data_IF_178876279709
#
_entry.id   IF_178876279709
#
_cell.length_a   1.000
_cell.length_b   1.000
_cell.length_c   1.000
_cell.angle_alpha   90.00
_cell.angle_beta   90.00
_cell.angle_gamma   90.00
#
_symmetry.space_group_name_H-M   'P 1'
#
loop_
_entity.id
_entity.type
_entity.pdbx_description
1 polymer ?
#
# COMPACT_ATOMS: atom_id res chain seq x y z
N UNK A 1 -11.61 43.33 -15.44
CA UNK A 1 -11.25 41.77 -15.82
C UNK A 1 -10.23 41.66 -14.48
N UNK A 2 -10.69 40.69 -13.89
CA UNK A 2 -10.32 40.69 -12.29
C UNK A 2 -8.56 40.34 -12.71
N UNK A 3 -8.13 41.07 -11.34
CA UNK A 3 -6.53 41.49 -11.44
C UNK A 3 -5.90 40.34 -10.63
N UNK A 4 -5.62 38.85 -10.66
CA UNK A 4 -4.93 38.20 -9.95
C UNK A 4 -3.85 38.47 -9.43
N UNK A 5 -3.91 38.59 -8.21
CA UNK A 5 -2.54 38.80 -8.14
C UNK A 5 -1.52 37.36 -7.76
N UNK A 6 -0.34 37.20 -8.42
CA UNK A 6 0.24 35.86 -8.31
C UNK A 6 1.51 35.54 -7.45
N UNK A 7 1.55 34.48 -7.37
CA UNK A 7 2.26 34.38 -5.91
C UNK A 7 3.63 33.85 -6.80
N UNK A 8 4.97 34.45 -6.24
CA UNK A 8 6.20 34.50 -6.31
C UNK A 8 6.71 32.62 -6.90
N UNK A 9 6.27 31.96 -6.63
CA UNK A 9 6.02 30.55 -7.05
C UNK A 9 5.57 29.86 -8.43
N UNK A 10 4.09 30.94 -8.59
CA UNK A 10 3.88 31.50 -9.96
C UNK A 10 4.15 32.27 -11.12
N UNK A 11 4.96 33.19 -10.46
CA UNK A 11 6.00 34.05 -11.53
C UNK A 11 7.18 33.63 -11.94
N UNK A 12 7.56 32.79 -10.85
CA UNK A 12 8.97 31.75 -11.25
C UNK A 12 8.64 31.21 -12.61
N UNK A 13 7.87 29.88 -12.22
CA UNK A 13 7.22 28.86 -12.94
C UNK A 13 6.90 29.67 -14.71
N UNK A 14 6.69 31.00 -14.32
CA UNK A 14 6.38 31.56 -16.04
C UNK A 14 7.32 31.94 -16.51
N UNK A 15 7.96 32.55 -15.74
CA UNK A 15 9.36 32.61 -16.05
C UNK A 15 10.75 31.79 -16.35
N UNK A 16 10.53 30.75 -16.09
CA UNK A 16 11.21 29.51 -16.34
C UNK A 16 10.27 28.50 -17.04
N UNK A 17 10.76 28.99 -18.88
CA UNK A 17 9.55 28.24 -19.52
C UNK A 17 10.36 26.89 -19.84
N UNK A 18 11.15 26.26 -19.62
CA UNK A 18 12.33 25.16 -19.45
C UNK A 18 11.78 24.05 -18.59
N UNK A 19 11.14 24.77 -17.53
CA UNK A 19 11.14 23.78 -16.40
C UNK A 19 12.23 23.29 -15.58
N UNK A 20 13.52 24.02 -15.63
CA UNK A 20 14.63 23.47 -15.45
C UNK A 20 14.74 24.17 -13.80
N UNK A 21 14.41 24.93 -12.84
CA UNK A 21 14.29 25.91 -12.15
C UNK A 21 14.92 26.75 -11.61
N UNK A 22 15.89 27.07 -13.30
CA UNK A 22 16.12 28.33 -13.49
C UNK A 22 15.74 29.52 -14.07
N UNK A 23 16.27 30.81 -14.27
CA UNK A 23 15.36 31.67 -15.35
C UNK A 23 17.13 32.02 -16.05
N UNK A 24 16.79 31.43 -17.40
CA UNK A 24 18.85 32.05 -18.32
C UNK A 24 18.12 33.05 -19.04
N UNK A 25 18.60 33.36 -20.17
CA UNK A 25 18.69 34.45 -21.10
C UNK A 25 17.62 34.18 -22.33
N UNK A 26 17.89 32.69 -22.39
CA UNK A 26 16.68 32.03 -23.51
C UNK A 26 15.17 31.96 -22.91
N UNK A 27 14.81 31.77 -21.73
CA UNK A 27 13.80 32.26 -20.95
C UNK A 27 13.41 33.40 -20.87
N UNK A 28 13.63 34.41 -20.63
CA UNK A 28 13.67 35.91 -20.31
C UNK A 28 13.93 36.58 -21.83
N UNK A 29 14.79 36.02 -23.51
CA UNK A 29 14.21 36.22 -24.58
C UNK A 29 12.98 35.50 -24.84
N UNK A 30 12.21 34.45 -24.46
CA UNK A 30 11.11 33.69 -24.57
C UNK A 30 10.06 34.65 -23.86
N UNK A 31 9.91 34.77 -23.58
CA UNK A 31 9.18 35.91 -22.29
C UNK A 31 9.08 37.52 -23.00
N UNK A 32 10.13 37.93 -23.46
CA UNK A 32 10.16 39.42 -23.58
C UNK A 32 9.32 40.07 -24.76
N UNK A 33 8.22 38.92 -25.86
CA UNK A 33 7.14 40.21 -26.02
C UNK A 33 6.05 40.07 -25.12
N UNK A 34 5.95 39.96 -24.17
CA UNK A 34 4.70 39.37 -23.60
C UNK A 34 5.15 40.88 -22.61
N UNK A 35 6.26 41.77 -22.60
CA UNK A 35 6.50 42.78 -21.95
C UNK A 35 6.52 44.22 -23.11
N UNK A 36 6.14 45.05 -22.67
CA UNK A 36 5.97 46.59 -23.50
C UNK A 36 7.17 47.32 -23.20
N UNK A 37 8.10 46.88 -22.75
CA UNK A 37 9.26 47.93 -22.37
C UNK A 37 10.51 47.57 -23.64
N UNK A 38 10.16 48.74 -24.35
CA UNK A 38 11.43 48.84 -25.31
C UNK A 38 12.98 48.83 -24.75
N UNK A 39 13.14 49.20 -23.44
CA UNK A 39 14.38 48.92 -22.99
C UNK A 39 15.41 47.72 -21.85
N UNK A 40 13.84 46.79 -22.07
CA UNK A 40 14.10 45.82 -21.71
C UNK A 40 15.11 44.64 -22.83
N UNK A 41 14.58 44.87 -24.18
CA UNK A 41 15.25 44.00 -25.34
C UNK A 41 16.30 44.62 -25.27
N UNK A 42 16.65 45.82 -25.38
CA UNK A 42 18.71 46.46 -25.69
C UNK A 42 18.97 46.06 -24.84
N UNK A 43 18.52 45.77 -23.53
CA UNK A 43 19.73 45.40 -22.31
C UNK A 43 20.15 44.02 -22.44
N UNK A 44 18.63 43.27 -22.80
CA UNK A 44 18.74 41.73 -23.37
C UNK A 44 19.92 41.25 -24.12
N UNK A 45 19.77 42.24 -25.37
CA UNK A 45 21.02 41.64 -25.97
C UNK A 45 22.64 41.48 -25.33
N UNK A 46 23.04 42.52 -24.27
CA UNK A 46 24.07 42.93 -23.31
C UNK A 46 24.38 41.90 -22.77
N UNK A 47 23.45 40.96 -21.97
CA UNK A 47 23.74 40.07 -21.38
C UNK A 47 24.34 38.47 -21.93
N UNK A 48 25.04 38.24 -21.49
CA UNK A 48 25.71 36.75 -22.03
C UNK A 48 25.25 35.44 -21.72
N UNK A 49 25.40 34.73 -22.64
CA UNK A 49 24.24 33.61 -22.68
C UNK A 49 24.48 32.71 -21.17
N UNK A 50 25.57 32.80 -20.77
CA UNK A 50 26.23 31.82 -19.43
C UNK A 50 25.49 32.14 -18.24
N UNK A 51 24.74 33.42 -17.89
CA UNK A 51 24.21 33.63 -16.60
C UNK A 51 22.79 33.07 -16.52
N UNK A 52 22.46 32.04 -15.40
CA UNK A 52 21.29 32.04 -15.20
C UNK A 52 20.77 32.15 -13.52
N UNK A 53 19.63 32.73 -13.24
CA UNK A 53 19.05 33.84 -11.54
C UNK A 53 18.31 32.31 -11.23
N UNK A 54 18.62 31.34 -9.60
CA UNK A 54 17.97 30.53 -9.50
C UNK A 54 16.73 31.04 -8.46
N UNK A 55 15.56 30.84 -8.21
CA UNK A 55 14.57 30.49 -7.63
C UNK A 55 14.70 31.42 -6.21
N UNK A 56 15.37 31.25 -5.37
CA UNK A 56 16.36 31.66 -3.83
C UNK A 56 16.75 32.83 -4.37
N UNK A 57 17.68 32.93 -5.24
CA UNK A 57 17.74 34.32 -5.76
C UNK A 57 17.09 35.41 -6.15
N UNK A 58 15.99 35.01 -7.22
CA UNK A 58 15.22 35.93 -7.41
C UNK A 58 14.23 36.03 -6.50
N UNK A 59 13.69 35.39 -5.34
CA UNK A 59 12.89 35.65 -4.02
C UNK A 59 13.65 36.72 -3.32
N UNK A 60 15.00 37.20 -3.18
CA UNK A 60 15.90 37.47 -2.84
C UNK A 60 15.56 39.01 -3.70
N UNK A 61 15.88 39.17 -5.06
CA UNK A 61 15.94 39.87 -5.16
C UNK A 61 14.27 41.30 -5.24
N UNK A 62 13.26 40.44 -5.25
CA UNK A 62 12.18 40.51 -5.55
C UNK A 62 11.61 41.68 -3.63
N UNK A 63 12.15 40.89 -2.95
CA UNK A 63 12.16 41.12 -1.51
C UNK A 63 13.46 43.09 -1.58
N UNK A 64 14.29 42.75 -2.39
CA UNK A 64 15.92 43.84 -1.95
C UNK A 64 14.65 44.88 -2.68
N UNK A 65 13.83 44.90 -3.54
CA UNK A 65 13.16 45.88 -4.15
C UNK A 65 11.54 46.22 -3.79
N UNK A 66 11.18 45.83 -2.54
CA UNK A 66 9.94 45.74 -1.80
C UNK A 66 8.80 45.30 -3.15
N UNK A 67 8.87 44.67 -3.43
CA UNK A 67 8.15 43.89 -4.14
C UNK A 67 7.45 42.66 -3.24
N UNK A 68 6.18 43.05 -2.72
CA UNK A 68 5.42 41.65 -1.78
C UNK A 68 4.05 41.63 -3.09
N UNK A 69 3.96 39.99 -2.60
CA UNK A 69 2.90 39.32 -3.22
C UNK A 69 1.83 40.31 -3.47
N UNK A 70 1.30 41.11 -2.70
CA UNK A 70 0.38 41.65 -3.37
C UNK A 70 0.06 42.35 -4.12
N UNK A 71 1.21 43.00 -4.64
CA UNK A 71 1.77 43.97 -5.39
C UNK A 71 2.04 43.53 -7.04
N UNK A 72 1.81 41.66 -7.04
CA UNK A 72 2.29 40.72 -8.30
C UNK A 72 1.18 40.70 -9.63
N UNK A 73 1.32 42.26 -10.38
CA UNK A 73 0.23 42.13 -10.87
C UNK A 73 0.71 42.28 -12.82
N UNK A 74 0.06 41.61 -13.77
CA UNK A 74 1.12 41.60 -14.97
C UNK A 74 1.49 42.97 -15.37
N UNK A 75 1.08 44.15 -15.10
CA UNK A 75 1.64 45.40 -15.47
C UNK A 75 3.16 45.93 -14.55
N UNK A 76 3.45 44.86 -13.70
CA UNK A 76 4.70 44.64 -12.95
C UNK A 76 6.16 43.64 -13.38
N UNK A 77 5.96 43.03 -14.01
CA UNK A 77 6.59 42.02 -14.84
C UNK A 77 8.02 42.80 -15.45
N UNK A 78 7.04 44.22 -16.54
CA UNK A 78 8.09 44.56 -17.02
C UNK A 78 9.21 45.34 -16.03
N UNK A 79 8.88 45.66 -14.49
CA UNK A 79 10.01 46.02 -13.75
C UNK A 79 10.58 45.12 -13.89
N UNK A 80 10.21 43.93 -13.21
CA UNK A 80 10.54 42.66 -12.58
C UNK A 80 12.00 42.11 -13.56
N UNK A 81 11.54 42.03 -14.57
CA UNK A 81 12.25 42.09 -15.62
C UNK A 81 13.68 42.74 -15.80
N UNK A 82 13.00 44.26 -16.18
CA UNK A 82 14.57 45.35 -15.12
C UNK A 82 15.23 45.20 -14.68
N UNK A 83 14.62 44.70 -13.89
CA UNK A 83 15.56 44.47 -12.63
C UNK A 83 16.47 43.29 -12.51
N UNK A 84 16.14 41.83 -13.37
CA UNK A 84 17.23 40.95 -13.33
C UNK A 84 17.86 41.08 -14.41
N UNK A 85 17.36 41.70 -15.08
CA UNK A 85 18.87 41.97 -17.07
C UNK A 85 19.81 42.83 -16.05
N UNK A 86 19.13 44.00 -15.48
CA UNK A 86 20.10 45.17 -14.63
C UNK A 86 21.12 44.45 -13.69
N UNK A 87 20.70 43.58 -12.71
CA UNK A 87 21.14 42.59 -11.70
C UNK A 87 22.44 41.59 -12.59
N UNK A 88 21.96 40.70 -13.66
CA UNK A 88 22.60 39.95 -14.79
C UNK A 88 23.97 41.11 -15.51
N UNK A 89 23.95 42.35 -15.54
CA UNK A 89 25.00 42.95 -16.54
C UNK A 89 25.40 43.78 -15.18
N UNK A 90 25.06 43.66 -13.88
CA UNK A 90 26.27 44.30 -12.32
C UNK A 90 26.51 43.12 -12.12
N UNK A 91 27.03 41.90 -11.99
CA UNK A 91 27.54 40.95 -11.61
C UNK A 91 28.62 40.74 -12.76
N UNK A 92 29.97 40.58 -11.99
CA UNK A 92 31.41 40.32 -12.71
C UNK A 92 31.18 39.00 -13.14
N UNK A 93 31.63 38.69 -14.36
CA UNK A 93 31.53 37.48 -15.06
C UNK A 93 32.42 36.22 -14.20
N UNK A 94 33.09 36.72 -13.13
CA UNK A 94 33.96 35.94 -11.81
C UNK A 94 33.07 34.72 -11.08
N UNK A 95 32.17 35.28 -10.58
CA UNK A 95 30.56 34.78 -10.21
C UNK A 95 29.35 34.17 -10.90
N UNK A 96 29.99 33.31 -12.14
CA UNK A 96 28.81 32.67 -12.69
C UNK A 96 28.34 31.68 -11.87
N UNK A 97 27.52 31.15 -11.51
CA UNK A 97 26.85 30.29 -10.75
C UNK A 97 26.56 28.97 -12.10
N UNK A 98 28.04 28.14 -12.17
CA UNK A 98 27.96 27.17 -12.96
C UNK A 98 26.71 26.19 -12.89
N UNK A 99 26.10 25.66 -13.56
CA UNK A 99 25.18 24.75 -13.59
C UNK A 99 26.09 23.68 -13.18
N UNK A 100 25.07 22.78 -11.87
CA UNK A 100 25.29 22.27 -10.65
C UNK A 100 24.60 21.14 -11.16
N UNK A 101 25.07 20.12 -11.69
CA UNK A 101 24.53 19.16 -12.27
C UNK A 101 23.74 18.11 -10.79
N UNK A 102 22.69 18.14 -10.42
CA UNK A 102 22.06 17.91 -9.18
C UNK A 102 22.80 16.47 -8.60
N UNK A 103 23.53 16.21 -7.67
CA UNK A 103 24.11 14.75 -7.26
C UNK A 103 22.84 14.58 -6.83
N UNK A 104 23.50 13.37 -6.66
CA UNK A 104 22.87 11.75 -7.02
C UNK A 104 22.28 11.90 -5.63
N UNK A 105 22.46 12.51 -4.52
CA UNK A 105 21.72 12.60 -3.42
C UNK A 105 20.27 13.61 -3.30
N UNK A 106 20.58 15.16 -3.92
CA UNK A 106 19.86 15.79 -4.38
C UNK A 106 18.55 15.38 -4.65
N UNK A 107 18.77 14.28 -6.33
CA UNK A 107 17.88 13.78 -6.97
C UNK A 107 16.92 12.65 -5.64
N UNK A 108 17.53 11.99 -4.90
CA UNK A 108 17.35 11.32 -3.80
C UNK A 108 16.45 11.81 -3.10
N UNK A 109 16.76 12.90 -2.46
CA UNK A 109 16.20 14.06 -1.51
C UNK A 109 14.71 14.55 -2.36
N UNK A 110 15.03 14.77 -4.20
CA UNK A 110 13.57 15.12 -4.73
C UNK A 110 12.86 14.10 -4.45
N UNK A 111 13.21 12.55 -4.91
CA UNK A 111 12.14 11.56 -5.12
C UNK A 111 11.78 11.15 -3.74
N UNK A 112 12.40 11.40 -2.59
CA UNK A 112 11.88 11.23 -1.19
C UNK A 112 10.79 12.37 -0.82
N UNK A 113 10.67 13.44 -0.91
CA UNK A 113 10.09 14.52 -1.05
C UNK A 113 9.14 14.48 -1.90
N UNK A 114 9.08 13.85 -3.25
CA UNK A 114 7.65 13.72 -4.17
C UNK A 114 6.18 13.43 -2.96
N UNK A 115 5.35 14.22 -3.36
CA UNK A 115 4.02 13.71 -3.25
C UNK A 115 3.84 12.31 -3.40
N UNK A 116 4.07 11.88 -4.40
CA UNK A 116 3.65 9.95 -4.42
C UNK A 116 4.48 9.76 -3.37
N UNK A 117 5.68 9.50 -2.86
CA UNK A 117 6.74 8.70 -1.58
C UNK A 117 5.83 9.13 -0.77
N UNK A 118 5.58 10.40 -0.14
CA UNK A 118 5.26 10.27 1.11
C UNK A 118 3.47 9.82 1.05
N UNK A 119 2.63 9.93 -0.17
CA UNK A 119 1.84 8.71 0.07
C UNK A 119 1.74 7.30 0.14
N UNK A 120 2.96 7.11 -0.46
CA UNK A 120 3.52 5.40 -0.50
C UNK A 120 4.12 5.04 0.96
N UNK A 121 4.88 6.00 1.49
CA UNK A 121 5.05 6.06 3.11
C UNK A 121 4.22 5.61 4.03
N UNK A 122 3.08 6.87 3.87
CA UNK A 122 2.23 6.98 4.66
C UNK A 122 1.45 5.68 4.60
N UNK A 123 1.18 5.13 3.23
CA UNK A 123 0.23 3.78 3.06
C UNK A 123 0.94 2.60 3.77
N UNK A 124 2.37 2.49 3.47
CA UNK A 124 3.12 1.38 4.25
C UNK A 124 3.15 1.56 5.90
N UNK A 125 3.28 2.29 6.32
CA UNK A 125 3.30 3.21 8.04
C UNK A 125 1.62 2.63 8.43
N UNK A 126 0.58 3.24 7.84
CA UNK A 126 -0.95 2.78 8.04
C UNK A 126 -1.07 1.57 7.91
N UNK A 127 -0.76 0.36 6.72
CA UNK A 127 -0.57 -0.94 6.78
C UNK A 127 -0.30 -1.62 8.03
N UNK A 128 1.50 -1.02 8.30
CA UNK A 128 2.21 -1.74 9.32
C UNK A 128 1.27 -1.65 10.75
N UNK A 129 0.69 -0.48 11.13
CA UNK A 129 0.29 -0.18 12.59
C UNK A 129 -0.81 -1.03 12.10
N UNK A 130 -1.59 -0.89 11.22
CA UNK A 130 -3.26 -1.97 11.41
C UNK A 130 -2.66 -3.66 11.60
N UNK A 131 -1.99 -3.67 11.09
CA UNK A 131 -1.97 -4.98 11.12
C UNK A 131 -1.29 -5.53 12.43
N UNK A 132 -0.15 -4.65 13.41
CA UNK A 132 -0.16 -4.69 14.85
C UNK A 132 -1.03 -4.77 15.19
N UNK A 133 -1.90 -3.79 15.30
CA UNK A 133 -3.33 -3.74 16.04
C UNK A 133 -4.08 -4.81 16.07
N UNK A 134 -4.40 -5.49 14.57
CA UNK A 134 -5.40 -6.77 14.58
C UNK A 134 -4.45 -7.57 15.06
N UNK A 135 -3.62 -8.32 15.07
CA UNK A 135 -2.13 -8.90 15.58
C UNK A 135 -3.27 -9.92 16.43
N UNK A 136 -3.78 -10.01 17.71
CA UNK A 136 -4.04 -10.76 18.11
C UNK A 136 -5.14 -11.87 17.67
N UNK A 137 -6.39 -11.36 16.96
CA UNK A 137 -7.54 -11.59 16.57
C UNK A 137 -7.08 -11.97 15.10
N UNK A 138 -6.10 -11.67 14.11
CA UNK A 138 -5.69 -12.39 13.00
C UNK A 138 -4.81 -13.80 13.42
N UNK A 139 -4.08 -13.83 14.89
CA UNK A 139 -3.18 -15.08 15.35
C UNK A 139 -4.29 -16.18 15.72
N UNK A 140 -5.37 -15.57 16.71
CA UNK A 140 -6.59 -16.59 17.01
C UNK A 140 -7.51 -16.91 16.19
N UNK A 141 -7.72 -16.56 14.63
CA UNK A 141 -8.12 -17.06 13.61
C UNK A 141 -7.35 -18.21 13.00
N UNK A 142 -5.91 -17.68 13.04
CA UNK A 142 -4.70 -18.92 12.58
C UNK A 142 -4.98 -20.35 13.86
N UNK A 143 -4.94 -19.97 14.93
CA UNK A 143 -5.38 -20.96 16.20
C UNK A 143 -6.69 -21.55 15.92
N UNK A 144 -7.63 -20.96 15.55
CA UNK A 144 -9.09 -21.85 15.47
C UNK A 144 -8.52 -22.65 14.08
N UNK A 145 -8.32 -22.17 12.64
CA UNK A 145 -8.51 -22.77 11.25
C UNK A 145 -7.76 -24.25 11.49
N UNK A 146 -6.36 -24.16 12.34
CA UNK A 146 -5.78 -25.31 11.79
C UNK A 146 -5.71 -25.85 13.63
N UNK A 147 -6.65 -26.34 14.28
CA UNK A 147 -7.05 -27.40 14.99
C UNK A 147 -7.60 -28.08 14.74
N UNK A 148 -7.17 -29.46 14.99
CA UNK A 148 -7.59 -30.62 14.63
C UNK A 148 -8.75 -31.77 15.10
N UNK A 149 -8.70 -33.05 14.57
CA UNK A 149 -10.12 -33.87 14.87
C UNK A 149 -9.62 -34.08 16.64
N UNK A 150 -9.10 -33.83 17.15
CA UNK A 150 -9.07 -34.04 18.37
C UNK A 150 -9.56 -32.62 19.47
N UNK A 151 -9.85 -32.82 20.10
CA UNK A 151 -10.60 -31.75 21.25
C UNK A 151 -9.82 -30.30 21.59
N UNK A 152 -10.75 -29.66 21.21
CA UNK A 152 -10.40 -28.30 20.51
C UNK A 152 -9.56 -27.83 21.67
N UNK A 153 -8.54 -27.42 21.34
CA UNK A 153 -7.70 -26.81 22.82
C UNK A 153 -7.77 -24.90 22.62
N UNK A 154 -8.72 -24.53 21.50
CA UNK A 154 -8.83 -23.26 21.87
C UNK A 154 -10.38 -23.18 21.36
N UNK A 155 -11.42 -22.87 22.12
CA UNK A 155 -12.97 -22.35 22.10
C UNK A 155 -13.18 -20.97 23.06
N UNK A 156 -13.79 -20.61 22.08
CA UNK A 156 -14.66 -19.05 22.04
C UNK A 156 -13.28 -17.93 22.37
N UNK A 157 -13.73 -16.87 21.88
CA UNK A 157 -12.75 -15.57 21.85
C UNK A 157 -11.73 -15.20 22.59
N UNK A 158 -12.55 -15.11 23.91
CA UNK A 158 -12.11 -14.41 25.07
C UNK A 158 -11.60 -15.00 25.88
N UNK A 159 -11.88 -16.52 26.42
CA UNK A 159 -11.07 -17.39 26.95
C UNK A 159 -9.88 -17.90 25.81
N UNK A 160 -9.77 -17.57 24.32
CA UNK A 160 -8.29 -17.65 23.45
C UNK A 160 -7.57 -16.88 23.86
N UNK A 161 -8.47 -15.39 24.21
CA UNK A 161 -6.75 -14.29 23.58
C UNK A 161 -6.72 -14.31 25.54
N UNK A 162 -7.02 -14.55 26.32
CA UNK A 162 -6.58 -15.21 27.81
C UNK A 162 -5.70 -15.74 28.28
N UNK A 163 -6.16 -16.78 27.49
CA UNK A 163 -5.27 -17.76 27.21
C UNK A 163 -3.56 -17.88 27.05
N UNK A 164 -3.72 -16.94 25.57
CA UNK A 164 -3.11 -16.06 25.08
C UNK A 164 -1.90 -15.70 25.77
N UNK A 165 -2.48 -14.27 26.17
CA UNK A 165 -1.94 -13.71 27.18
C UNK A 165 -1.03 -14.43 28.73
N UNK A 166 -2.09 -15.60 29.38
CA UNK A 166 -1.16 -15.92 30.38
C UNK A 166 -0.41 -16.91 30.01
N UNK A 167 -0.43 -17.35 28.76
CA UNK A 167 0.85 -18.71 28.72
C UNK A 167 1.85 -17.83 28.01
N UNK A 168 1.73 -17.22 26.83
CA UNK A 168 2.68 -15.98 25.94
C UNK A 168 2.75 -14.57 26.12
N UNK A 169 2.05 -13.83 26.82
CA UNK A 169 2.12 -12.65 26.92
C UNK A 169 1.89 -12.04 26.04
N UNK A 170 2.52 -10.72 25.76
CA UNK A 170 2.28 -9.75 24.81
C UNK A 170 2.94 -9.61 23.67
N UNK A 171 4.06 -10.60 23.39
CA UNK A 171 5.10 -11.23 22.79
C UNK A 171 4.57 -12.38 22.07
N UNK A 172 3.56 -12.75 22.62
CA UNK A 172 2.55 -13.66 21.98
C UNK A 172 1.43 -13.10 21.02
N UNK A 173 0.54 -12.60 21.73
CA UNK A 173 -0.20 -11.68 20.23
C UNK A 173 0.93 -11.36 19.66
N UNK A 174 1.66 -10.87 19.12
CA UNK A 174 2.59 -10.71 17.47
C UNK A 174 3.20 -11.30 16.92
N UNK A 175 2.77 -12.89 17.28
CA UNK A 175 3.56 -14.15 16.80
C UNK A 175 3.63 -14.23 15.50
N UNK A 176 4.54 -14.03 14.01
CA UNK A 176 4.06 -14.07 12.87
C UNK A 176 3.68 -12.61 12.22
N UNK A 177 3.35 -11.61 13.33
CA UNK A 177 3.06 -10.22 12.38
C UNK A 177 4.44 -10.01 11.61
N UNK A 178 5.80 -10.04 12.77
CA UNK A 178 6.92 -9.21 11.63
C UNK A 178 6.74 -9.80 10.48
N UNK A 179 6.41 -10.71 9.51
CA UNK A 179 6.30 -11.46 8.27
C UNK A 179 5.19 -10.90 7.84
N UNK A 180 4.34 -10.75 7.92
CA UNK A 180 2.86 -9.94 7.61
C UNK A 180 3.43 -8.95 7.54
N UNK A 181 3.95 -7.59 8.12
CA UNK A 181 4.51 -6.53 8.27
C UNK A 181 5.53 -6.57 6.82
N UNK A 182 6.58 -7.44 6.93
CA UNK A 182 7.92 -7.63 5.95
C UNK A 182 7.15 -7.98 4.29
N UNK A 183 5.83 -8.65 4.63
CA UNK A 183 5.10 -9.72 3.30
C UNK A 183 4.80 -8.30 2.33
N UNK A 184 4.02 -6.86 3.14
CA UNK A 184 3.53 -6.22 2.42
C UNK A 184 4.11 -5.53 1.46
N UNK A 185 5.29 -5.08 1.60
CA UNK A 185 6.03 -4.39 0.60
C UNK A 185 6.03 -5.52 -0.91
N UNK A 186 6.65 -6.69 -1.10
CA UNK A 186 6.95 -7.53 -1.98
C UNK A 186 5.24 -8.07 -2.45
N UNK A 187 4.22 -7.91 -1.65
CA UNK A 187 2.95 -8.17 -1.97
C UNK A 187 2.20 -6.82 -3.08
N UNK A 188 2.62 -5.97 -2.29
CA UNK A 188 2.02 -4.65 -3.78
C UNK A 188 2.69 -4.46 -4.56
N UNK A 189 4.20 -4.59 -4.23
CA UNK A 189 4.71 -4.13 -5.90
C UNK A 189 4.63 -5.40 -6.36
N UNK A 190 4.49 -6.50 -6.56
CA UNK A 190 4.12 -7.68 -7.46
C UNK A 190 2.45 -7.42 -7.69
N UNK A 191 1.95 -7.09 -7.21
CA UNK A 191 0.23 -6.75 -7.23
C UNK A 191 0.30 -5.70 -8.34
N UNK A 192 0.68 -4.71 -7.61
CA UNK A 192 0.83 -3.46 -8.89
C UNK A 192 1.41 -3.78 -10.67
N UNK A 193 1.97 -3.90 -10.68
CA UNK A 193 3.21 -4.95 -11.83
C UNK A 193 2.20 -5.64 -12.51
N UNK A 194 1.67 -6.62 -11.53
CA UNK A 194 0.96 -7.65 -12.34
C UNK A 194 -0.62 -7.17 -12.99
N UNK A 195 -1.21 -6.13 -11.91
CA UNK A 195 -2.68 -5.73 -12.54
C UNK A 195 -2.15 -4.87 -13.46
N UNK A 196 -0.63 -3.71 -13.48
CA UNK A 196 -0.68 -3.03 -15.06
C UNK A 196 -0.58 -4.05 -16.24
N UNK A 197 -0.11 -5.59 -16.49
CA UNK A 197 -0.23 -6.28 -17.46
C UNK A 197 -1.46 -6.88 -17.39
N UNK A 198 -2.37 -7.08 -16.55
CA UNK A 198 -3.81 -7.48 -17.03
C UNK A 198 -4.68 -6.39 -17.35
N UNK A 199 -4.38 -5.64 -17.06
CA UNK A 199 -5.48 -4.52 -17.23
C UNK A 199 -5.13 -3.87 -18.56
N UNK A 200 -3.87 -3.67 -18.95
CA UNK A 200 -3.70 -3.60 -20.71
C UNK A 200 -4.13 -4.72 -21.43
N UNK A 201 -3.52 -5.60 -20.96
CA UNK A 201 -4.26 -7.00 -21.99
C UNK A 201 -5.61 -7.06 -22.07
N UNK A 202 -6.62 -6.63 -20.68
CA UNK A 202 -7.82 -6.67 -21.23
C UNK A 202 -8.45 -5.21 -20.83
N UNK A 203 -7.97 -4.59 -21.63
CA UNK A 203 -8.33 -2.78 -22.24
C UNK A 203 -8.67 -3.40 -23.67
N UNK A 204 -10.09 -2.71 -23.69
CA UNK A 204 -10.59 -2.52 -25.10
C UNK A 204 -9.84 -1.36 -25.81
N UNK A 205 -9.81 -2.05 -27.24
CA UNK A 205 -9.21 -0.62 -28.21
C UNK A 205 -10.19 0.06 -28.35
N UNK A 206 -9.21 1.66 -28.15
CA UNK A 206 -9.83 3.07 -27.65
C UNK A 206 -10.66 3.25 -26.29
N UNK A 207 -10.26 2.82 -25.51
CA UNK A 207 -11.06 2.94 -23.85
C UNK A 207 -10.09 3.12 -22.81
N UNK A 208 -9.85 3.96 -22.08
CA UNK A 208 -8.86 4.96 -21.19
C UNK A 208 -9.00 3.82 -20.03
N UNK A 209 -10.33 3.69 -20.09
CA UNK A 209 -10.51 2.27 -18.32
C UNK A 209 -11.31 1.02 -18.75
N UNK A 210 -10.90 0.40 -17.44
CA UNK A 210 -11.58 -1.19 -17.78
C UNK A 210 -13.17 -0.98 -17.01
N UNK A 211 -14.05 -1.54 -17.44
CA UNK A 211 -15.39 -2.11 -16.80
C UNK A 211 -14.91 -2.69 -15.39
N UNK A 212 -16.36 -2.23 -14.97
CA UNK A 212 -15.88 -2.91 -13.60
C UNK A 212 -15.85 -4.38 -13.20
N UNK A 213 -16.51 -5.11 -14.35
CA UNK A 213 -16.15 -6.58 -14.64
C UNK A 213 -14.09 -6.62 -14.89
N UNK A 214 -13.98 -6.32 -15.84
CA UNK A 214 -12.57 -6.95 -16.07
C UNK A 214 -11.42 -6.07 -15.21
N UNK A 215 -12.05 -4.87 -14.43
CA UNK A 215 -11.31 -4.57 -13.28
C UNK A 215 -11.16 -5.41 -12.29
N UNK A 216 -12.31 -6.18 -12.01
CA UNK A 216 -12.31 -6.86 -10.93
C UNK A 216 -11.90 -8.50 -11.41
N UNK A 217 -11.38 -9.21 -12.28
CA UNK A 217 -11.05 -9.76 -13.09
C UNK A 217 -9.38 -9.48 -13.05
N UNK A 218 -9.04 -8.34 -13.26
CA UNK A 218 -7.41 -7.85 -13.40
C UNK A 218 -6.92 -7.87 -11.82
N UNK A 219 -7.72 -7.06 -11.13
CA UNK A 219 -7.33 -7.18 -9.68
C UNK A 219 -7.27 -8.76 -8.88
N UNK A 220 -8.52 -9.81 -9.55
CA UNK A 220 -8.58 -10.81 -9.00
C UNK A 220 -7.14 -11.29 -9.26
N UNK A 221 -6.64 -11.22 -10.38
CA UNK A 221 -5.80 -12.33 -11.25
C UNK A 221 -4.21 -11.55 -10.68
N UNK A 222 -3.79 -10.29 -10.78
CA UNK A 222 -2.93 -10.16 -10.03
C UNK A 222 -2.85 -10.23 -8.34
N UNK A 223 -3.77 -10.33 -7.59
CA UNK A 223 -3.81 -11.28 -6.32
C UNK A 223 -3.24 -12.07 -6.50
N UNK A 224 -3.77 -13.35 -7.08
CA UNK A 224 -3.39 -14.33 -7.78
C UNK A 224 -1.83 -14.16 -7.60
N UNK A 225 -1.64 -13.65 -8.62
CA UNK A 225 0.39 -13.53 -8.46
C UNK A 225 1.29 -12.94 -7.79
N UNK A 226 0.63 -12.15 -6.56
CA UNK A 226 1.44 -11.38 -5.70
C UNK A 226 1.47 -12.34 -4.61
N UNK A 227 0.31 -13.58 -4.25
CA UNK A 227 0.10 -14.48 -3.37
C UNK A 227 0.76 -15.33 -3.55
N UNK A 228 1.46 -15.72 -5.21
CA UNK A 228 2.28 -17.02 -5.37
C UNK A 228 3.68 -16.31 -5.24
N UNK A 229 3.89 -14.82 -5.70
CA UNK A 229 5.31 -14.24 -5.32
C UNK A 229 5.97 -14.35 -3.80
N UNK A 230 4.32 -14.43 -2.80
CA UNK A 230 4.97 -14.12 -1.22
C UNK A 230 4.35 -15.48 -0.96
N UNK A 231 4.14 -16.05 -1.05
CA UNK A 231 3.41 -17.53 -0.19
C UNK A 231 4.61 -18.23 0.38
N UNK A 232 5.98 -18.14 0.45
CA UNK A 232 6.18 -18.23 1.52
C UNK A 232 6.68 -18.04 3.02
N UNK A 233 6.31 -16.27 2.53
CA UNK A 233 6.08 -15.68 4.03
C UNK A 233 5.36 -16.01 4.42
N UNK A 234 4.09 -15.92 3.88
CA UNK A 234 2.22 -16.47 4.30
C UNK A 234 2.78 -17.72 4.88
N UNK A 235 3.23 -18.17 4.36
CA UNK A 235 3.38 -20.06 5.08
C UNK A 235 4.00 -19.69 6.14
N UNK A 236 5.41 -19.22 6.64
CA UNK A 236 6.18 -18.80 7.13
C UNK A 236 5.63 -18.29 8.75
N UNK A 237 4.37 -17.21 8.32
CA UNK A 237 3.96 -16.40 9.51
C UNK A 237 2.53 -17.28 9.94
N UNK A 238 2.51 -18.29 9.12
CA UNK A 238 1.27 -19.30 9.59
C UNK A 238 2.04 -20.16 10.37
N UNK A 239 3.04 -20.86 10.52
CA UNK A 239 3.93 -21.35 11.59
C UNK A 239 4.33 -20.92 12.46
N UNK A 240 4.88 -19.78 12.53
CA UNK A 240 5.03 -18.86 13.63
C UNK A 240 4.08 -18.50 14.32
N UNK A 241 2.65 -18.19 14.30
CA UNK A 241 1.73 -17.95 14.78
C UNK A 241 1.41 -18.70 15.43
N UNK A 242 1.31 -20.82 15.32
CA UNK A 242 1.06 -21.51 16.51
C UNK A 242 2.33 -22.47 17.00
N UNK A 243 3.33 -22.42 16.47
CA UNK A 243 5.22 -22.42 17.11
C UNK A 243 4.68 -22.43 18.14
N UNK A 244 4.26 -21.24 19.17
CA UNK A 244 4.22 -21.83 20.64
C UNK A 244 3.13 -21.68 21.62
N UNK A 245 1.79 -21.83 20.34
CA UNK A 245 0.43 -22.79 20.67
C UNK A 245 0.66 -23.49 21.59
N UNK A 246 0.26 -24.14 22.78
CA UNK A 246 0.19 -25.07 23.12
C UNK A 246 -0.17 -26.26 22.02
N UNK A 247 -0.81 -26.39 21.27
CA UNK A 247 -0.48 -27.45 20.15
C UNK A 247 0.46 -28.30 19.84
N UNK A 248 2.02 -27.28 19.51
CA UNK A 248 2.92 -27.57 19.45
C UNK A 248 4.23 -28.42 20.92
N UNK A 249 3.43 -27.85 21.87
CA UNK A 249 4.11 -28.15 22.91
C UNK A 249 3.35 -29.56 23.55
N UNK A 250 3.50 -30.24 23.13
CA UNK A 250 3.35 -31.72 23.85
C UNK A 250 4.31 -32.70 23.96
N UNK A 251 5.29 -32.31 25.11
CA UNK A 251 6.03 -32.64 25.33
C UNK A 251 7.05 -31.89 26.74
N UNK A 252 6.69 -32.96 27.52
CA UNK A 252 6.59 -32.87 29.03
C UNK A 252 8.99 -32.44 29.18
N UNK A 253 8.46 -31.81 28.54
CA UNK A 253 10.45 -31.48 27.93
C UNK A 253 10.63 -30.16 28.89
N UNK A 254 11.25 -29.59 30.01
CA UNK A 254 11.61 -28.86 30.90
C UNK A 254 12.50 -27.86 29.99
N UNK A 255 13.02 -27.84 29.13
CA UNK A 255 13.91 -27.61 27.75
C UNK A 255 13.32 -26.13 27.18
N UNK A 256 13.88 -25.02 27.31
CA UNK A 256 12.92 -23.61 26.69
C UNK A 256 13.59 -24.03 25.13
N UNK A 257 12.72 -24.55 24.32
CA UNK A 257 12.58 -24.36 22.91
C UNK A 257 12.94 -23.31 22.40
N UNK A 258 14.10 -22.84 21.86
CA UNK A 258 14.37 -21.42 20.97
C UNK A 258 13.24 -21.50 19.82
N UNK A 259 12.41 -20.95 20.17
CA UNK A 259 11.08 -20.70 18.71
C UNK A 259 12.45 -20.59 17.84
N UNK A 260 12.18 -20.92 16.28
CA UNK A 260 12.61 -20.09 15.43
C UNK A 260 12.24 -18.90 14.94
N UNK A 261 13.01 -18.55 14.25
CA UNK A 261 13.39 -17.00 13.61
C UNK A 261 12.40 -17.33 11.97
N UNK A 262 12.17 -16.23 11.10
CA UNK A 262 11.72 -16.38 10.04
C UNK A 262 12.96 -17.52 9.35
N UNK A 263 13.78 -16.34 8.73
CA UNK A 263 14.85 -17.44 8.30
C UNK A 263 15.32 -18.94 8.43
N UNK A 264 15.33 -19.37 10.49
CA UNK A 264 15.80 -20.68 10.81
C UNK A 264 13.99 -22.05 9.97
N UNK A 265 12.92 -20.94 10.48
CA UNK A 265 11.73 -21.68 9.66
C UNK A 265 12.11 -21.69 8.30
N UNK A 266 12.00 -20.95 7.53
CA UNK A 266 12.29 -21.42 5.75
C UNK A 266 13.12 -22.92 5.70
N UNK A 267 14.76 -22.16 6.31
CA UNK A 267 15.44 -23.23 6.48
C UNK A 267 15.10 -24.66 6.46
N UNK A 268 13.83 -25.05 7.77
CA UNK A 268 13.64 -25.48 8.09
C UNK A 268 12.50 -26.16 7.33
N UNK A 269 11.79 -25.73 6.72
CA UNK A 269 11.05 -26.48 5.88
C UNK A 269 11.65 -27.12 4.42
N UNK A 270 12.73 -26.23 3.69
CA UNK A 270 13.56 -26.55 2.96
C UNK A 270 13.75 -27.71 3.27
N UNK A 271 14.92 -27.95 4.56
CA UNK A 271 15.41 -29.50 4.55
C UNK A 271 14.49 -30.45 4.69
N UNK A 272 13.77 -29.92 5.30
CA UNK A 272 12.66 -31.07 5.99
C UNK A 272 11.89 -31.61 5.17
N UNK A 273 10.94 -30.88 4.25
CA UNK A 273 9.61 -31.08 3.79
C UNK A 273 9.29 -30.56 2.09
N UNK A 274 10.91 -31.22 1.60
CA UNK A 274 10.83 -31.26 0.10
C UNK A 274 11.18 -30.02 -0.20
N UNK A 275 12.11 -29.11 0.39
CA UNK A 275 12.38 -27.60 -0.39
C UNK A 275 11.48 -27.17 -0.72
N UNK A 276 11.90 -26.06 -2.31
CA UNK A 276 10.94 -25.47 -2.47
C UNK A 276 9.22 -26.11 -2.58
N UNK A 277 9.00 -27.15 -2.83
CA UNK A 277 7.70 -28.00 -2.77
C UNK A 277 6.78 -27.59 -1.99
N UNK A 278 7.66 -27.99 -0.61
CA UNK A 278 7.10 -27.74 0.69
C UNK A 278 6.44 -26.04 1.52
N UNK A 279 7.58 -25.07 0.75
CA UNK A 279 7.14 -23.69 0.74
C UNK A 279 5.84 -22.69 0.26
N UNK A 280 5.33 -23.60 -0.43
CA UNK A 280 4.06 -23.63 -1.58
C UNK A 280 2.68 -24.52 -1.01
N UNK A 281 3.40 -25.04 0.17
CA UNK A 281 1.95 -25.74 0.29
C UNK A 281 0.81 -25.18 1.02
N UNK A 282 0.01 -25.36 0.11
CA UNK A 282 -1.62 -24.79 0.90
C UNK A 282 -1.87 -22.88 -0.67
N UNK A 283 -1.19 -23.22 -2.01
CA UNK A 283 -1.06 -21.92 -2.78
C UNK A 283 -2.26 -22.83 -3.74
N UNK A 284 -2.62 -24.26 -4.12
CA UNK A 284 -3.72 -24.50 -4.83
C UNK A 284 -5.23 -23.81 -4.04
N UNK A 285 -5.19 -24.56 -3.00
CA UNK A 285 -6.35 -23.81 -2.00
C UNK A 285 -6.49 -21.90 -1.95
N UNK A 286 -5.70 -21.84 -1.86
CA UNK A 286 -5.81 -20.33 -1.95
C UNK A 286 -6.14 -19.79 -3.26
N UNK A 287 -5.50 -20.36 -4.18
CA UNK A 287 -5.60 -19.98 -5.47
C UNK A 287 -7.48 -20.16 -6.27
N UNK A 288 -7.50 -21.17 -5.80
CA UNK A 288 -9.07 -21.91 -6.16
C UNK A 288 -10.36 -20.95 -5.60
N UNK A 289 -9.60 -20.26 -4.23
CA UNK A 289 -10.73 -19.79 -3.57
C UNK A 289 -11.42 -18.30 -4.28
N UNK A 290 -9.94 -17.59 -5.11
CA UNK A 290 -9.91 -16.14 -5.53
C UNK A 290 -11.18 -15.80 -6.54
N UNK A 291 -11.46 -16.78 -7.74
CA UNK A 291 -12.19 -16.61 -8.69
C UNK A 291 -13.60 -16.66 -8.32
N UNK A 292 -13.86 -17.82 -7.24
CA UNK A 292 -15.19 -17.94 -6.63
C UNK A 292 -15.69 -16.69 -5.77
N UNK A 293 -14.71 -16.45 -5.27
CA UNK A 293 -14.74 -14.99 -3.91
C UNK A 293 -15.03 -13.73 -4.44
N UNK A 294 -14.48 -13.67 -6.10
CA UNK A 294 -14.61 -12.46 -6.47
C UNK A 294 -16.03 -12.30 -7.61
N UNK A 295 -16.47 -13.72 -8.18
CA UNK A 295 -17.23 -13.85 -8.86
C UNK A 295 -18.85 -13.54 -7.92
N UNK A 296 -18.54 -14.24 -6.66
CA UNK A 296 -19.82 -13.97 -5.37
C UNK A 296 -19.81 -12.69 -4.60
N UNK A 297 -18.66 -12.08 -4.66
CA UNK A 297 -19.18 -10.57 -3.91
C UNK A 297 -19.31 -9.70 -5.20
N UNK A 298 -19.07 -9.76 -6.14
CA UNK A 298 -19.94 -8.82 -7.45
C UNK A 298 -21.56 -9.30 -7.26
N UNK A 299 -21.69 -10.81 -7.15
CA UNK A 299 -23.24 -11.06 -7.20
C UNK A 299 -24.07 -10.44 -6.63
N UNK A 300 -23.70 -11.07 -5.43
CA UNK A 300 -24.24 -10.09 -3.98
C UNK A 300 -23.89 -9.11 -3.89
N UNK A 301 -23.26 -7.95 -4.43
CA UNK A 301 -23.45 -6.70 -4.26
C UNK A 301 -24.47 -6.07 -5.41
N UNK A 302 -24.60 -6.78 -6.31
CA UNK A 302 -25.48 -6.14 -7.37
C UNK A 302 -27.08 -6.41 -6.75
N UNK A 303 -27.10 -8.07 -6.41
CA UNK A 303 -28.42 -8.04 -5.65
C UNK A 303 -28.96 -6.83 -4.52
N UNK A 304 -27.61 -6.63 -3.59
CA UNK A 304 -28.06 -6.10 -2.92
C UNK A 304 -28.36 -4.52 -3.07
N UNK A 305 -27.43 -3.79 -3.45
CA UNK A 305 -28.02 -2.97 -4.62
C UNK A 305 -29.31 -2.53 -5.33
N UNK A 306 -29.68 -3.53 -6.04
CA UNK A 306 -31.01 -3.77 -6.18
C UNK A 306 -32.13 -3.37 -5.61
N UNK A 307 -32.18 -4.44 -4.49
CA UNK A 307 -33.02 -4.14 -3.03
C UNK A 307 -32.08 -3.06 -2.58
N UNK A 308 -31.16 -2.75 -1.84
CA UNK A 308 -31.22 -1.54 -1.10
C UNK A 308 -30.96 -0.23 -0.98
N UNK A 309 -30.73 -0.03 -2.62
CA UNK A 309 -30.92 1.25 -2.95
C UNK A 309 -31.78 1.62 -3.84
N UNK A 310 -33.10 2.15 -3.50
CA UNK A 310 -33.78 2.89 -4.63
C UNK A 310 -33.27 3.78 -5.74
N UNK A 311 -33.43 4.02 -6.99
CA UNK A 311 -33.35 4.71 -8.44
C UNK A 311 -33.15 6.30 -8.05
N UNK A 312 -33.68 6.65 -7.33
CA UNK A 312 -33.76 8.25 -6.80
C UNK A 312 -33.26 8.84 -5.73
N UNK A 313 -32.09 7.97 -4.95
CA UNK A 313 -31.40 9.46 -3.20
C UNK A 313 -30.40 9.02 -3.87
N UNK A 314 -29.38 10.34 -4.16
CA UNK A 314 -28.14 10.17 -3.88
C UNK A 314 -27.46 10.27 -2.86
N UNK A 315 -28.26 9.94 -1.80
CA UNK A 315 -27.53 9.58 -0.52
C UNK A 315 -27.27 8.34 -0.14
N UNK A 316 -26.46 7.97 -0.65
CA UNK A 316 -25.79 6.36 -0.08
C UNK A 316 -24.74 6.32 -0.08
N UNK A 317 -23.25 6.98 0.37
CA UNK A 317 -22.34 6.38 0.46
C UNK A 317 -21.97 5.29 1.65
N UNK A 318 -22.62 5.75 2.74
CA UNK A 318 -22.78 4.35 3.84
C UNK A 318 -23.91 3.47 3.39
N UNK A 319 -24.88 3.65 2.19
CA UNK A 319 -25.83 2.10 2.12
C UNK A 319 -24.79 1.61 1.41
N UNK A 320 -23.75 2.09 -0.13
CA UNK A 320 -23.12 1.44 -0.62
C UNK A 320 -22.14 0.50 0.02
N UNK A 321 -21.27 1.33 0.86
CA UNK A 321 -20.43 0.90 2.24
C UNK A 321 -20.99 -0.45 2.86
N UNK A 322 -21.83 -0.33 3.38
CA UNK A 322 -22.93 -1.40 3.97
C UNK A 322 -23.07 -2.70 3.05
N UNK A 323 -23.64 -2.31 1.96
CA UNK A 323 -23.71 -3.48 0.88
C UNK A 323 -22.32 -4.00 0.20
N UNK A 324 -21.21 -3.07 -0.23
CA UNK A 324 -19.99 -3.82 0.17
C UNK A 324 -19.50 -5.04 0.96
N UNK A 325 -19.49 -4.28 2.21
CA UNK A 325 -19.51 -4.74 3.41
C UNK A 325 -20.08 -6.05 3.71
N UNK A 326 -21.72 -6.15 3.39
CA UNK A 326 -22.31 -7.52 3.53
C UNK A 326 -22.31 -8.48 2.04
N UNK A 327 -21.81 -7.87 0.97
CA UNK A 327 -21.85 -8.85 0.10
C UNK A 327 -20.35 -9.85 0.25
N UNK A 328 -19.36 -8.46 0.73
CA UNK A 328 -18.10 -9.34 1.09
C UNK A 328 -18.02 -10.08 2.45
N UNK A 329 -18.82 -10.23 3.29
CA UNK A 329 -19.32 -11.22 4.63
C UNK A 329 -19.78 -12.17 3.91
N UNK A 330 -20.36 -12.20 2.62
CA UNK A 330 -21.60 -13.54 2.38
C UNK A 330 -20.42 -14.28 1.54
N UNK A 331 -20.06 -13.57 0.55
CA UNK A 331 -18.79 -14.21 -0.66
C UNK A 331 -17.79 -14.84 0.42
N UNK A 332 -17.67 -13.98 1.48
CA UNK A 332 -16.31 -14.77 2.39
C UNK A 332 -16.83 -15.86 3.50
N UNK A 333 -17.98 -16.54 3.77
CA UNK A 333 -18.65 -17.34 4.36
C UNK A 333 -18.86 -17.96 3.39
N UNK A 334 -19.49 -18.17 2.34
CA UNK A 334 -19.18 -19.41 1.21
C UNK A 334 -18.02 -20.09 0.88
N UNK A 335 -16.90 -18.89 0.32
CA UNK A 335 -15.24 -19.43 0.38
C UNK A 335 -14.91 -19.25 1.33
N UNK A 336 -15.21 -19.53 2.45
CA UNK A 336 -14.22 -20.20 4.10
C UNK A 336 -13.80 -21.04 4.45
N UNK A 337 -14.54 -22.42 3.73
CA UNK A 337 -14.14 -23.22 3.87
C UNK A 337 -12.49 -23.47 3.32
N UNK A 338 -12.53 -23.12 2.10
CA UNK A 338 -10.81 -23.02 1.20
C UNK A 338 -10.45 -22.25 2.14
N UNK A 339 -10.68 -21.13 3.30
CA UNK A 339 -9.87 -20.45 3.86
C UNK A 339 -8.83 -21.64 5.21
N UNK A 340 -10.05 -22.02 5.36
CA UNK A 340 -9.69 -23.24 6.72
C UNK A 340 -8.52 -24.12 6.16
N UNK A 341 -8.98 -24.63 4.82
CA UNK A 341 -8.27 -26.06 4.08
C UNK A 341 -6.80 -25.36 3.72
N UNK A 342 -6.36 -23.76 2.90
CA UNK A 342 -5.16 -23.74 2.97
C UNK A 342 -4.19 -23.44 4.37
N UNK A 343 -5.04 -23.25 5.38
CA UNK A 343 -4.52 -23.28 7.00
C UNK A 343 -3.88 -24.47 7.38
N UNK A 344 -5.04 -25.56 6.67
CA UNK A 344 -4.16 -26.74 7.17
C UNK A 344 -2.58 -27.45 6.56
N UNK A 345 -3.25 -27.11 5.02
CA UNK A 345 -2.12 -27.45 4.71
C UNK A 345 -0.88 -26.43 4.67
N UNK A 346 -1.13 -25.31 4.84
CA UNK A 346 0.41 -24.57 5.67
C UNK A 346 1.00 -25.54 6.88
N UNK A 347 0.42 -26.12 7.38
CA UNK A 347 0.37 -26.75 9.01
C UNK A 347 1.26 -27.95 8.63
N UNK A 348 0.55 -28.76 7.94
CA UNK A 348 0.71 -30.07 7.63
C UNK A 348 1.94 -30.00 7.08
N UNK A 349 2.79 -31.34 7.97
CA UNK A 349 4.33 -30.98 7.62
C UNK A 349 4.84 -30.99 8.71
N UNK A 350 4.28 -30.36 9.97
CA UNK A 350 4.67 -29.78 10.83
C UNK A 350 4.74 -30.91 12.01
N UNK A 351 6.07 -31.86 12.75
CA UNK A 351 5.64 -32.59 13.63
C UNK A 351 4.77 -33.12 14.48
N UNK A 352 4.43 -31.93 15.18
CA UNK A 352 3.00 -31.84 16.29
C UNK A 352 1.77 -32.15 15.57
N UNK A 353 1.69 -32.28 13.94
CA UNK A 353 0.11 -32.06 13.35
C UNK A 353 -0.17 -32.96 12.19
N UNK A 354 -0.89 -34.47 12.11
CA UNK A 354 -0.40 -35.51 11.45
C UNK A 354 -1.33 -35.33 10.77
N UNK A 355 -1.55 -34.47 9.65
CA UNK A 355 -2.83 -34.18 8.31
C UNK A 355 -1.82 -34.59 7.06
N UNK A 356 -2.39 -35.62 6.63
CA UNK A 356 -1.85 -36.03 5.53
C UNK A 356 -3.28 -36.39 4.64
N UNK A 357 -3.33 -35.05 3.40
CA UNK A 357 -4.24 -35.04 2.52
C UNK A 357 -3.89 -34.92 1.45
N UNK A 358 -4.46 -36.24 0.43
CA UNK A 358 -3.87 -36.56 -0.86
C UNK A 358 -4.66 -35.59 -1.76
N UNK A 359 -5.17 -34.61 -1.11
CA UNK A 359 -6.12 -33.52 -2.20
C UNK A 359 -6.84 -32.63 -1.58
N UNK A 360 -7.41 -31.23 -1.82
CA UNK A 360 -8.37 -30.36 -1.74
C UNK A 360 -9.61 -30.88 -1.42
N UNK A 361 -9.73 -31.72 -2.26
CA UNK A 361 -11.20 -32.44 -1.64
C UNK A 361 -11.57 -33.59 -0.85
N UNK A 362 -10.47 -34.56 -0.67
CA UNK A 362 -10.38 -35.27 0.04
C UNK A 362 -10.18 -34.93 1.56
N UNK A 363 -9.69 -33.85 1.56
CA UNK A 363 -9.31 -32.83 2.85
C UNK A 363 -10.63 -32.38 3.14
N UNK A 364 -11.34 -31.80 2.31
CA UNK A 364 -12.61 -31.12 2.65
C UNK A 364 -13.77 -32.69 3.21
N UNK A 365 -13.75 -33.55 2.61
CA UNK A 365 -14.71 -34.69 3.24
C UNK A 365 -13.68 -35.17 4.05
N UNK A 366 -13.04 -35.30 4.54
CA UNK A 366 -11.85 -35.68 5.69
C UNK A 366 -12.45 -34.98 7.00
N UNK A 367 -12.04 -33.49 6.82
CA UNK A 367 -12.24 -32.40 7.59
C UNK A 367 -14.21 -32.73 8.36
N UNK A 368 -15.14 -32.83 6.80
CA UNK A 368 -16.26 -32.74 7.48
C UNK A 368 -17.00 -34.17 8.29
N UNK A 369 -16.36 -35.13 7.92
CA UNK A 369 -16.44 -36.48 8.44
C UNK A 369 -16.04 -36.55 9.67
N UNK A 370 -14.49 -36.65 9.82
CA UNK A 370 -13.84 -37.16 11.13
C UNK A 370 -14.25 -35.51 11.99
N UNK A 371 -14.25 -34.58 11.29
CA UNK A 371 -14.15 -33.26 12.77
C UNK A 371 -15.67 -32.49 12.77
N UNK A 372 -16.55 -32.87 12.05
CA UNK A 372 -17.75 -32.29 11.59
C UNK A 372 -18.01 -30.94 10.57
N UNK A 373 -19.44 -30.71 10.17
CA UNK A 373 -19.41 -29.61 9.61
C UNK A 373 -18.70 -28.30 10.10
N UNK A 374 -18.89 -28.20 11.18
CA UNK A 374 -18.38 -26.57 11.94
C UNK A 374 -17.09 -26.38 11.98
N UNK A 375 -16.18 -27.47 11.90
CA UNK A 375 -14.86 -27.38 11.90
C UNK A 375 -14.19 -26.46 10.52
N UNK A 376 -15.04 -26.33 9.57
CA UNK A 376 -14.89 -25.95 8.11
C UNK A 376 -15.03 -24.23 8.58
N UNK A 377 -15.48 -23.79 9.87
CA UNK A 377 -16.27 -22.26 9.54
C UNK A 377 -14.99 -21.55 11.12
N UNK A 378 -14.47 -22.63 11.66
CA UNK A 378 -13.51 -22.33 12.67
C UNK A 378 -12.38 -20.81 12.61
N UNK A 379 -12.71 -20.04 13.07
CA UNK A 379 -12.12 -18.28 13.14
C UNK A 379 -12.77 -17.87 12.49
N UNK A 380 -14.52 -18.12 12.24
CA UNK A 380 -14.90 -17.16 11.04
C UNK A 380 -15.39 -15.68 11.71
N UNK A 381 -15.69 -15.95 13.20
CA UNK A 381 -15.71 -14.75 13.97
C UNK A 381 -14.72 -13.91 14.53
N UNK A 382 -13.50 -14.72 14.96
CA UNK A 382 -12.09 -13.59 14.18
C UNK A 382 -12.01 -13.05 13.15
N UNK A 383 -12.57 -13.30 11.90
CA UNK A 383 -12.32 -13.04 10.85
C UNK A 383 -13.26 -11.72 10.41
N UNK A 384 -14.74 -11.66 11.13
CA UNK A 384 -14.97 -10.46 11.04
C UNK A 384 -14.69 -9.62 12.16
N UNK A 385 -14.51 -9.82 13.32
CA UNK A 385 -14.54 -8.93 14.66
C UNK A 385 -12.72 -7.89 13.84
N UNK A 386 -11.72 -8.42 12.93
CA UNK A 386 -10.97 -7.95 12.82
C UNK A 386 -11.16 -7.03 11.66
N UNK A 387 -11.90 -6.92 10.86
CA UNK A 387 -11.90 -6.59 9.64
C UNK A 387 -12.62 -4.55 9.97
N UNK A 388 -13.40 -4.41 10.98
CA UNK A 388 -13.79 -2.90 10.74
C UNK A 388 -12.70 -2.30 11.60
N UNK A 389 -12.10 -2.71 12.92
CA UNK A 389 -10.91 -2.30 13.37
C UNK A 389 -9.54 -2.11 12.68
N UNK A 390 -9.55 -3.17 11.35
CA UNK A 390 -8.22 -3.09 10.76
C UNK A 390 -8.62 -1.75 9.63
N UNK A 391 -9.68 -1.92 9.00
CA UNK A 391 -9.77 -0.71 8.06
C UNK A 391 -9.85 1.02 9.15
N UNK A 392 -10.44 0.64 10.37
CA UNK A 392 -10.43 2.07 11.19
C UNK A 392 -9.14 2.61 11.21
N UNK A 393 -7.98 1.82 11.71
CA UNK A 393 -6.51 1.99 12.29
C UNK A 393 -6.13 2.45 10.67
N UNK A 394 -6.20 1.84 9.76
CA UNK A 394 -5.80 2.18 8.45
C UNK A 394 -6.09 3.67 7.83
N UNK A 395 -7.00 4.01 7.76
CA UNK A 395 -7.58 5.35 7.50
C UNK A 395 -7.32 6.28 8.31
N UNK A 396 -7.13 6.02 9.77
CA UNK A 396 -6.72 6.93 10.28
C UNK A 396 -5.36 7.20 10.94
N UNK A 397 -4.35 6.24 10.88
CA UNK A 397 -3.15 6.04 10.59
C UNK A 397 -2.85 6.57 8.94
N UNK A 398 -3.35 6.68 8.22
CA UNK A 398 -3.03 7.21 6.75
C UNK A 398 -2.98 9.07 6.80
N UNK A 399 -4.01 8.78 7.17
CA UNK A 399 -4.28 10.47 7.34
C UNK A 399 -3.80 11.61 8.38
N UNK A 400 -3.29 10.42 9.49
CA UNK A 400 -2.38 11.17 10.17
C UNK A 400 -1.11 11.32 9.84
N UNK A 401 -0.38 10.42 8.97
CA UNK A 401 0.82 10.06 8.80
C UNK A 401 0.89 11.22 7.74
N UNK A 402 0.18 11.64 6.19
CA UNK A 402 -0.33 12.09 5.61
C UNK A 402 -0.40 13.41 6.02
N UNK A 403 -0.80 13.99 6.93
CA UNK A 403 -1.14 15.53 7.53
C UNK A 403 0.63 15.63 8.40
N UNK A 404 1.00 14.70 9.14
CA UNK A 404 2.61 14.70 9.56
C UNK A 404 3.54 15.12 8.33
N UNK A 405 3.28 14.57 7.10
CA UNK A 405 4.24 15.00 6.09
C UNK A 405 4.05 15.74 4.84
N UNK A 406 2.99 16.61 5.19
CA UNK A 406 2.25 17.50 4.51
C UNK A 406 2.10 17.09 3.06
N UNK A 407 1.85 16.11 2.83
CA UNK A 407 1.25 15.13 1.52
C UNK A 407 0.23 15.98 1.07
N UNK A 408 0.19 17.15 0.31
CA UNK A 408 -1.13 17.45 0.03
C UNK A 408 -2.46 16.66 -0.84
#
# INVERSE_FOLDING_TARGET
>A
MNSNSWSIHQLFGLLDQNQDGYIDVHDMKAVSHLLASENANTLLDQVGDETSIAFSEFASLLDRHEITENDLKSEHLGKIMNIMVTHTLSVPSSSSTSYREPKLYDKTIDMLTSDTMKHLIAGGVAGAVSRTVVSPMERMKILFQVQGPNMPAYTGVWSTLGRMWKEEGWRGFMRGNGTNVIRMIPYSASQFAAYEQFKSALMEPGKSELDTPRRLVAGGLSGVVSVACTYPLDLVRTRLSIQSASLSISTNSNVPVKLPGIVSTVQLIYKTEGGLRGLYRGLWPTTLGVAPYVALNFQCYEVLKDYLIPIQEDHGNIRKLFCGALAGSIAQTIIYPLDVLRRRFQVSGMNSMDYKYNGTWHALKTMAQKEGFKSLYRGLLPNYLKVAPAMGVTFYSYELCKEIMHAK
#
